data_IF_933349695128
#
_entry.id   IF_933349695128
#
_cell.length_a   1.000
_cell.length_b   1.000
_cell.length_c   1.000
_cell.angle_alpha   90.00
_cell.angle_beta   90.00
_cell.angle_gamma   90.00
#
_symmetry.space_group_name_H-M   'P 1'
#
loop_
_entity.id
_entity.type
_entity.pdbx_description
1 polymer ?
#
# COMPACT_ATOMS: atom_id res chain seq x y z
N UNK A 1 -22.37 -8.53 -16.15
CA UNK A 1 -23.35 -7.76 -15.33
C UNK A 1 -23.06 -7.88 -13.89
N UNK A 2 -22.62 -7.58 -13.03
CA UNK A 2 -22.34 -8.40 -11.52
C UNK A 2 -23.23 -9.56 -11.17
N UNK A 3 -24.34 -9.38 -11.55
CA UNK A 3 -25.23 -9.97 -11.16
C UNK A 3 -24.91 -11.66 -11.92
N UNK A 4 -24.40 -11.76 -12.99
CA UNK A 4 -23.73 -12.69 -13.78
C UNK A 4 -22.48 -13.64 -12.70
N UNK A 5 -22.24 -12.94 -11.84
CA UNK A 5 -20.74 -13.19 -11.43
C UNK A 5 -20.89 -13.34 -9.98
N UNK A 6 -21.88 -13.09 -9.36
CA UNK A 6 -22.04 -12.67 -7.60
C UNK A 6 -21.36 -11.66 -7.36
N UNK A 7 -20.77 -10.96 -8.04
CA UNK A 7 -19.68 -10.05 -7.80
C UNK A 7 -20.19 -8.71 -7.12
N UNK A 8 -18.79 -8.05 -6.10
CA UNK A 8 -19.28 -6.96 -5.07
C UNK A 8 -18.31 -6.16 -6.19
N UNK A 9 -18.61 -4.45 -5.79
CA UNK A 9 -17.69 -3.64 -5.90
C UNK A 9 -17.37 -2.71 -4.70
N UNK A 10 -15.80 -2.48 -4.94
CA UNK A 10 -15.98 -0.96 -3.60
C UNK A 10 -14.86 -0.52 -4.45
N UNK A 11 -15.54 1.54 -4.15
CA UNK A 11 -14.44 2.20 -4.11
C UNK A 11 -14.22 2.86 -2.95
N UNK A 12 -13.71 4.31 -2.76
CA UNK A 12 -13.36 4.94 -1.82
C UNK A 12 -14.07 5.87 -2.41
N UNK A 13 -14.34 6.71 -1.27
CA UNK A 13 -15.14 8.05 -1.50
C UNK A 13 -14.45 9.14 -1.90
N UNK A 14 -15.64 9.43 -2.88
CA UNK A 14 -15.28 10.72 -3.68
C UNK A 14 -13.76 11.68 -3.18
N UNK A 15 -13.97 12.28 -2.34
CA UNK A 15 -12.79 13.09 -1.74
C UNK A 15 -11.47 12.21 -1.96
N UNK A 16 -11.40 10.77 -1.38
CA UNK A 16 -10.24 9.96 -1.57
C UNK A 16 -10.08 9.06 -2.81
N UNK A 17 -10.57 9.82 -4.02
CA UNK A 17 -10.50 9.46 -5.09
C UNK A 17 -9.12 9.64 -6.03
N UNK A 18 -8.89 10.95 -5.75
CA UNK A 18 -7.51 11.27 -6.37
C UNK A 18 -6.54 11.21 -5.36
N UNK A 19 -5.52 11.37 -5.68
CA UNK A 19 -4.11 11.15 -5.05
C UNK A 19 -4.29 12.33 -3.73
N UNK A 20 -4.18 11.96 -2.39
CA UNK A 20 -4.30 12.17 -0.99
C UNK A 20 -3.46 11.55 0.34
N UNK A 21 -2.86 12.48 1.17
CA UNK A 21 -2.07 11.62 2.16
C UNK A 21 -3.18 10.92 3.24
N UNK A 22 -4.03 11.23 3.09
CA UNK A 22 -4.81 9.45 3.95
C UNK A 22 -4.46 8.36 3.18
N UNK A 23 -4.75 7.87 2.14
CA UNK A 23 -4.60 6.78 1.35
C UNK A 23 -2.75 6.82 1.89
N UNK A 24 -2.07 7.50 1.91
CA UNK A 24 -0.37 7.34 2.23
C UNK A 24 -0.38 6.85 3.23
N UNK A 25 -0.61 7.77 4.39
CA UNK A 25 -0.76 7.64 5.74
C UNK A 25 -1.92 6.08 6.49
N UNK A 26 -2.81 5.43 5.86
CA UNK A 26 -3.27 4.14 6.05
C UNK A 26 -2.41 3.23 5.05
N UNK A 27 -2.17 3.12 4.37
CA UNK A 27 -0.91 2.01 3.63
C UNK A 27 0.14 2.10 4.36
N UNK A 28 0.30 3.29 5.15
CA UNK A 28 1.83 3.15 5.97
C UNK A 28 1.46 2.81 7.11
N UNK A 29 0.52 2.90 7.95
CA UNK A 29 0.01 2.16 9.31
C UNK A 29 -0.27 0.96 8.68
N UNK A 30 -0.95 0.27 7.87
CA UNK A 30 -1.01 -1.34 7.69
C UNK A 30 0.48 -1.95 7.51
N UNK A 31 1.73 -1.38 6.94
CA UNK A 31 2.38 -1.89 7.02
C UNK A 31 3.52 -2.30 8.22
N UNK A 32 3.17 -1.07 9.00
CA UNK A 32 3.70 -0.65 10.58
C UNK A 32 3.27 -1.83 11.52
N UNK A 33 1.68 -1.62 11.25
CA UNK A 33 0.99 -3.05 11.80
C UNK A 33 1.69 -4.01 11.58
N UNK A 34 2.03 -4.55 10.48
CA UNK A 34 2.20 -6.00 9.87
C UNK A 34 3.80 -6.07 10.47
N UNK A 35 4.55 -4.91 10.91
CA UNK A 35 5.50 -5.27 11.38
C UNK A 35 6.52 -5.19 10.76
N UNK A 36 6.53 -4.47 9.23
CA UNK A 36 7.59 -4.17 8.63
C UNK A 36 8.11 -2.73 8.86
N UNK A 37 9.62 -2.18 8.55
CA UNK A 37 10.09 -0.83 9.04
C UNK A 37 10.87 -0.80 7.85
N UNK A 38 11.38 0.48 7.50
CA UNK A 38 12.57 0.97 6.68
C UNK A 38 13.79 1.13 7.50
N UNK A 39 14.98 1.12 7.08
CA UNK A 39 15.89 1.76 7.66
C UNK A 39 16.04 2.88 8.56
N UNK A 40 17.40 3.66 8.57
CA UNK A 40 17.62 5.13 8.83
C UNK A 40 17.37 6.18 8.20
N UNK A 41 17.68 5.69 6.68
CA UNK A 41 17.05 6.85 5.17
C UNK A 41 16.29 6.50 4.90
N UNK A 42 15.31 8.02 4.38
CA UNK A 42 14.55 7.85 3.88
C UNK A 42 14.55 7.96 2.39
N UNK A 43 14.36 7.11 1.16
CA UNK A 43 14.66 7.05 0.03
C UNK A 43 13.32 7.15 -0.89
N UNK A 44 13.32 8.08 -1.96
CA UNK A 44 12.38 8.29 -3.03
C UNK A 44 12.60 7.65 -4.14
N UNK A 45 11.46 6.49 -4.48
CA UNK A 45 12.05 5.71 -5.79
C UNK A 45 11.03 6.34 -7.08
N UNK A 46 11.14 7.23 -7.78
CA UNK A 46 10.55 7.81 -8.58
C UNK A 46 9.99 6.65 -9.83
N UNK A 47 10.27 5.09 -9.96
CA UNK A 47 10.18 4.23 -10.82
C UNK A 47 9.80 3.07 -10.04
N UNK A 48 8.74 3.14 -9.28
CA UNK A 48 8.41 1.89 -8.23
C UNK A 48 7.69 0.88 -8.65
N UNK A 49 7.41 -0.23 -9.38
CA UNK A 49 6.71 -1.43 -9.94
C UNK A 49 6.01 -1.72 -8.72
N UNK A 50 4.54 -1.32 -8.43
CA UNK A 50 3.41 -2.19 -7.98
C UNK A 50 4.47 -4.03 -7.01
N UNK A 51 4.02 -4.39 -8.29
CA UNK A 51 4.29 -5.69 -8.35
C UNK A 51 5.88 -6.26 -7.89
N UNK A 52 6.83 -5.13 -7.65
CA UNK A 52 7.92 -5.47 -6.80
C UNK A 52 7.82 -5.33 -4.96
N UNK A 53 6.22 -4.79 -4.59
CA UNK A 53 6.37 -4.60 -3.27
C UNK A 53 6.06 -5.82 -2.50
N UNK A 54 6.74 -5.97 -1.28
CA UNK A 54 6.59 -7.51 -0.45
C UNK A 54 5.24 -7.04 -0.07
N UNK A 55 4.45 -7.87 0.21
CA UNK A 55 3.41 -8.50 0.91
C UNK A 55 3.42 -8.02 2.10
N UNK A 56 2.03 -7.61 2.73
CA UNK A 56 1.74 -7.23 4.43
C UNK A 56 2.34 -8.68 5.69
N UNK A 57 2.20 -9.75 5.00
CA UNK A 57 2.72 -11.10 5.37
C UNK A 57 3.82 -11.46 5.49
N UNK A 58 4.80 -11.07 4.65
CA UNK A 58 6.28 -10.59 4.78
C UNK A 58 7.22 -9.76 5.62
N UNK A 59 7.90 -10.45 6.49
CA UNK A 59 8.48 -9.29 7.44
C UNK A 59 9.89 -8.88 7.04
N UNK A 60 9.92 -7.35 6.82
CA UNK A 60 10.52 -6.83 6.30
C UNK A 60 11.70 -5.70 7.72
N UNK A 61 12.49 -5.86 8.23
CA UNK A 61 13.27 -4.78 8.80
C UNK A 61 14.86 -4.03 7.86
N UNK A 62 15.02 -4.48 6.86
CA UNK A 62 16.44 -3.42 5.93
C UNK A 62 15.30 -2.24 5.22
N UNK A 63 13.89 -2.56 5.16
CA UNK A 63 13.15 -1.25 4.59
C UNK A 63 12.76 -1.97 3.01
N UNK A 64 11.73 -1.08 2.33
CA UNK A 64 11.39 -1.16 0.80
C UNK A 64 12.05 -1.64 -0.21
N UNK A 65 13.08 -0.75 -0.07
CA UNK A 65 13.99 -0.48 -0.85
C UNK A 65 15.27 -1.00 -0.38
N UNK A 66 15.93 -2.21 -0.64
CA UNK A 66 17.51 -2.59 -0.77
C UNK A 66 18.46 -1.73 -1.30
#
# INVERSE_FOLDING_TARGET
SLAKVNGEIFYARHEFCTDNGAMIAYAGAQRLKAGQRDGERIVAVPRWPMNQLPSLTEVRLSGLID
#
